data_IF_089734980813
#
_entry.id   IF_089734980813
#
_cell.length_a   1.000
_cell.length_b   1.000
_cell.length_c   1.000
_cell.angle_alpha   90.00
_cell.angle_beta   90.00
_cell.angle_gamma   90.00
#
_symmetry.space_group_name_H-M   'P 1'
#
loop_
_entity.id
_entity.type
_entity.pdbx_description
1 polymer ?
#
# COMPACT_ATOMS: atom_id res chain seq x y z
N UNK A 1 -18.81 21.37 -11.52
CA UNK A 1 -19.72 19.90 -11.87
C UNK A 1 -19.67 19.83 -10.26
N UNK A 2 -20.84 18.67 -10.03
CA UNK A 2 -20.24 18.16 -8.43
C UNK A 2 -19.59 16.99 -8.49
N UNK A 3 -19.04 16.93 -6.92
CA UNK A 3 -17.60 15.63 -6.88
C UNK A 3 -18.13 14.31 -7.46
N UNK A 4 -19.45 13.91 -7.16
CA UNK A 4 -19.98 12.86 -7.73
C UNK A 4 -19.87 12.64 -9.39
N UNK A 5 -20.49 13.83 -9.95
CA UNK A 5 -20.63 13.82 -10.97
C UNK A 5 -19.03 14.04 -12.13
N UNK A 6 -18.64 14.59 -11.43
CA UNK A 6 -16.60 15.00 -11.42
C UNK A 6 -16.21 12.95 -12.17
N UNK A 7 -16.06 12.62 -10.67
CA UNK A 7 -15.63 11.03 -10.56
C UNK A 7 -16.29 10.28 -11.73
N UNK A 8 -17.65 10.07 -11.64
CA UNK A 8 -18.72 9.36 -12.79
C UNK A 8 -18.12 9.15 -13.83
N UNK A 9 -18.30 11.23 -14.90
CA UNK A 9 -17.83 11.45 -15.69
C UNK A 9 -16.17 10.95 -15.81
N UNK A 10 -15.22 10.84 -15.23
CA UNK A 10 -13.91 10.67 -15.54
C UNK A 10 -13.75 8.80 -15.32
N UNK A 11 -14.98 8.34 -14.92
CA UNK A 11 -14.86 6.64 -14.67
C UNK A 11 -15.35 6.01 -16.19
N UNK A 12 -16.21 7.32 -16.62
CA UNK A 12 -17.07 6.59 -17.68
C UNK A 12 -15.93 7.53 -19.14
N UNK A 13 -15.12 7.67 -18.94
CA UNK A 13 -13.92 8.46 -19.99
C UNK A 13 -14.31 9.15 -20.66
N UNK A 14 -15.35 10.24 -20.07
CA UNK A 14 -15.59 11.57 -20.54
C UNK A 14 -14.94 13.00 -20.44
N UNK A 15 -14.63 14.01 -21.01
CA UNK A 15 -13.44 14.83 -20.57
C UNK A 15 -14.49 15.22 -19.31
N UNK A 16 -13.75 15.81 -18.46
CA UNK A 16 -13.70 16.52 -17.21
C UNK A 16 -13.13 17.49 -16.53
N UNK A 17 -13.42 18.64 -16.15
CA UNK A 17 -12.75 20.28 -16.02
C UNK A 17 -11.28 19.58 -14.98
N UNK A 18 -11.18 18.82 -14.62
CA UNK A 18 -9.98 18.40 -13.63
C UNK A 18 -9.88 16.83 -13.58
N UNK A 19 -8.77 16.54 -13.14
CA UNK A 19 -8.34 14.82 -12.63
C UNK A 19 -9.00 14.92 -11.49
N UNK A 20 -9.82 14.00 -11.17
CA UNK A 20 -10.51 13.11 -9.50
C UNK A 20 -9.24 13.08 -8.66
N UNK A 21 -9.12 13.74 -7.55
CA UNK A 21 -8.05 12.99 -6.30
C UNK A 21 -8.86 12.25 -5.06
N UNK A 22 -8.14 11.29 -4.91
CA UNK A 22 -8.20 10.98 -3.83
C UNK A 22 -6.75 10.21 -2.75
N UNK A 23 -6.75 9.96 -1.53
CA UNK A 23 -5.81 9.27 -1.08
C UNK A 23 -6.20 8.36 0.05
N UNK A 24 -5.52 7.16 0.20
CA UNK A 24 -5.82 6.22 1.37
C UNK A 24 -5.29 5.68 2.40
N UNK A 25 -5.55 5.71 3.41
CA UNK A 25 -5.06 5.67 5.04
C UNK A 25 -5.74 4.73 5.90
N UNK A 26 -5.06 4.31 6.24
CA UNK A 26 -5.55 3.68 7.71
C UNK A 26 -5.20 4.49 8.58
N UNK A 27 -6.39 4.16 9.63
CA UNK A 27 -7.17 4.88 10.53
C UNK A 27 -6.79 4.32 12.06
N UNK A 28 -6.77 2.84 11.94
CA UNK A 28 -6.14 2.02 13.09
C UNK A 28 -4.59 1.95 12.86
N UNK A 29 -4.35 1.45 13.77
CA UNK A 29 -2.81 1.04 13.87
C UNK A 29 -2.69 -0.26 13.44
N UNK A 30 -1.30 -0.12 12.74
CA UNK A 30 -1.36 -1.52 12.02
C UNK A 30 -1.63 -3.28 13.11
N UNK A 31 -1.25 -2.52 14.31
CA UNK A 31 -1.50 -3.95 15.34
C UNK A 31 -3.39 -4.21 15.37
N UNK A 32 -3.74 -3.72 15.07
CA UNK A 32 -5.00 -3.39 15.53
C UNK A 32 -6.49 -3.78 14.27
N UNK A 33 -5.35 -4.08 13.06
CA UNK A 33 -6.30 -4.53 11.58
C UNK A 33 -7.01 -5.53 12.06
N UNK A 34 -6.89 -6.36 12.74
CA UNK A 34 -7.65 -7.67 12.99
C UNK A 34 -8.28 -8.18 13.94
N UNK A 35 -8.88 -6.96 14.91
CA UNK A 35 -8.93 -7.10 16.42
C UNK A 35 -10.48 -5.89 16.22
N UNK A 36 -11.30 -5.84 14.77
CA UNK A 36 -12.72 -5.35 14.92
C UNK A 36 -13.60 -5.80 15.85
N UNK A 37 -13.64 -7.23 15.78
CA UNK A 37 -14.43 -7.80 16.01
C UNK A 37 -14.66 -7.51 17.91
N UNK A 38 -13.54 -7.51 18.41
CA UNK A 38 -12.80 -8.06 19.69
C UNK A 38 -13.09 -7.00 20.40
N UNK A 39 -12.43 -5.78 19.73
CA UNK A 39 -12.32 -4.21 20.28
C UNK A 39 -13.12 -3.57 19.42
N UNK A 40 -14.01 -3.05 19.91
CA UNK A 40 -15.22 -1.98 19.18
C UNK A 40 -14.10 -0.65 19.10
N UNK A 41 -13.83 -0.19 19.56
CA UNK A 41 -13.25 1.25 19.68
C UNK A 41 -12.38 1.31 18.27
N UNK A 42 -11.78 0.33 17.67
CA UNK A 42 -11.21 0.36 16.26
C UNK A 42 -12.23 0.46 15.01
N UNK A 43 -13.34 0.12 15.39
CA UNK A 43 -14.42 1.11 14.54
C UNK A 43 -14.98 2.05 14.79
N UNK A 44 -14.56 2.48 15.58
CA UNK A 44 -15.01 4.00 16.41
C UNK A 44 -13.67 4.89 15.77
N UNK A 45 -12.14 4.64 15.77
CA UNK A 45 -11.34 4.83 15.25
C UNK A 45 -11.45 5.04 13.99
N UNK A 46 -11.84 4.15 12.93
CA UNK A 46 -11.69 3.82 12.16
C UNK A 46 -12.84 4.73 11.36
N UNK A 47 -13.89 5.03 11.87
CA UNK A 47 -15.24 5.84 11.34
C UNK A 47 -14.97 7.48 11.72
N UNK A 48 -13.76 7.88 12.82
CA UNK A 48 -13.49 9.07 12.59
C UNK A 48 -12.48 9.47 12.20
N UNK A 49 -11.22 8.81 11.61
CA UNK A 49 -10.46 8.75 10.96
C UNK A 49 -10.73 9.20 9.82
N UNK A 50 -11.89 8.30 9.20
CA UNK A 50 -12.43 8.82 7.74
C UNK A 50 -13.28 9.84 7.81
N UNK A 51 -14.03 10.43 8.78
CA UNK A 51 -14.87 12.02 8.94
C UNK A 51 -13.86 12.89 9.52
N UNK A 52 -12.62 12.58 10.21
CA UNK A 52 -11.89 13.90 9.95
C UNK A 52 -10.73 14.13 8.45
N UNK A 53 -10.20 12.66 7.84
CA UNK A 53 -9.95 12.68 6.60
C UNK A 53 -10.58 13.92 5.92
N UNK A 54 -11.80 13.26 5.97
CA UNK A 54 -12.68 13.95 4.32
C UNK A 54 -13.21 15.53 4.61
N UNK A 55 -13.66 15.76 6.31
CA UNK A 55 -13.77 16.99 6.37
C UNK A 55 -12.25 17.78 5.98
N UNK A 56 -11.33 17.23 6.11
CA UNK A 56 -10.02 18.15 6.38
C UNK A 56 -9.20 18.12 4.74
N UNK A 57 -8.95 16.89 4.02
CA UNK A 57 -8.49 16.76 2.95
C UNK A 57 -9.82 16.82 1.52
N UNK A 58 -11.27 16.91 1.85
CA UNK A 58 -12.12 17.06 0.65
C UNK A 58 -11.80 16.17 -0.39
N UNK A 59 -11.48 14.96 -0.29
CA UNK A 59 -11.22 14.11 -1.90
C UNK A 59 -12.37 14.33 -2.98
N UNK A 60 -12.32 13.71 -3.93
CA UNK A 60 -13.25 13.55 -4.98
C UNK A 60 -14.19 12.33 -4.58
N UNK A 61 -13.47 11.03 -4.00
CA UNK A 61 -14.35 10.04 -3.75
C UNK A 61 -13.45 9.31 -2.45
N UNK A 62 -14.43 8.82 -2.11
CA UNK A 62 -13.45 8.12 -0.91
C UNK A 62 -13.28 6.59 -0.44
N UNK A 63 -11.59 5.53 -0.58
CA UNK A 63 -12.18 4.44 -0.28
C UNK A 63 -12.08 4.33 1.14
N UNK A 64 -13.46 3.48 1.22
CA UNK A 64 -14.01 3.03 2.88
C UNK A 64 -12.39 1.82 3.14
N UNK A 65 -11.94 2.42 4.56
CA UNK A 65 -11.06 1.24 4.89
C UNK A 65 -11.74 -0.01 5.77
N UNK A 66 -10.61 -1.21 5.13
CA UNK A 66 -11.66 -2.18 6.62
C UNK A 66 -10.72 -2.58 7.63
N UNK A 67 -9.97 -1.45 8.28
CA UNK A 67 -9.64 -1.73 9.50
C UNK A 67 -9.85 -2.14 10.67
N UNK A 68 -9.63 -3.54 11.18
CA UNK A 68 -10.36 -3.81 11.86
C UNK A 68 -10.90 -5.14 11.59
N UNK A 69 -10.55 -6.00 10.20
CA UNK A 69 -11.48 -6.77 10.12
C UNK A 69 -10.39 -7.12 8.66
N UNK A 70 -9.02 -7.61 9.05
CA UNK A 70 -8.05 -7.93 8.64
C UNK A 70 -8.54 -9.35 8.11
N UNK A 71 -8.49 -9.93 9.37
CA UNK A 71 -8.70 -11.14 9.44
C UNK A 71 -10.08 -11.74 9.20
N UNK A 72 -10.39 -13.35 8.37
CA UNK A 72 -11.34 -14.21 8.06
C UNK A 72 -11.59 -15.02 9.48
N UNK A 73 -12.91 -14.84 9.70
CA UNK A 73 -12.39 -15.56 10.91
C UNK A 73 -13.42 -16.99 11.15
N UNK A 74 -12.26 -17.47 10.34
CA UNK A 74 -13.22 -19.03 9.97
C UNK A 74 -12.29 -19.72 11.14
N UNK A 75 -12.82 -20.60 11.96
CA UNK A 75 -12.08 -21.79 12.67
C UNK A 75 -10.96 -22.47 12.27
N UNK A 76 -11.35 -23.01 11.01
CA UNK A 76 -10.71 -23.86 10.62
C UNK A 76 -9.16 -22.99 10.19
N UNK A 77 -9.52 -21.93 9.67
CA UNK A 77 -8.15 -21.87 9.09
C UNK A 77 -6.95 -21.46 10.44
N UNK A 78 -7.25 -21.24 11.33
CA UNK A 78 -6.25 -20.63 12.58
C UNK A 78 -6.00 -22.23 13.29
N UNK A 79 -6.19 -23.53 12.78
CA UNK A 79 -5.36 -24.66 12.86
C UNK A 79 -5.22 -25.73 11.98
N UNK A 80 -4.64 -24.97 10.73
CA UNK A 80 -4.42 -25.97 9.61
C UNK A 80 -3.03 -27.05 10.04
N UNK A 81 -3.04 -28.07 9.99
CA UNK A 81 -2.06 -28.75 10.38
C UNK A 81 -1.45 -29.73 9.15
N UNK A 82 -2.54 -29.91 7.93
CA UNK A 82 -2.64 -30.40 6.37
C UNK A 82 -3.44 -29.51 5.40
N UNK A 83 -2.73 -29.69 4.62
CA UNK A 83 -3.47 -29.14 3.32
C UNK A 83 -5.56 -29.48 3.44
N UNK A 84 -5.38 -30.88 3.77
CA UNK A 84 -6.87 -31.50 3.44
C UNK A 84 -7.73 -30.94 4.25
N UNK A 85 -7.21 -30.02 5.40
CA UNK A 85 -8.04 -29.77 6.11
C UNK A 85 -8.87 -28.66 5.74
N UNK A 86 -8.05 -27.73 4.51
CA UNK A 86 -8.68 -26.86 3.98
C UNK A 86 -10.26 -27.61 3.25
N UNK A 87 -10.51 -28.41 2.59
CA UNK A 87 -11.68 -29.20 2.31
C UNK A 87 -13.07 -29.05 3.35
N UNK A 88 -12.67 -29.10 4.77
CA UNK A 88 -13.55 -29.14 5.66
C UNK A 88 -14.09 -27.65 6.14
N UNK A 89 -13.49 -26.42 5.48
CA UNK A 89 -13.70 -24.73 5.46
C UNK A 89 -15.14 -25.05 4.57
N UNK A 90 -15.92 -24.15 5.35
CA UNK A 90 -17.45 -24.06 4.92
C UNK A 90 -17.90 -22.41 5.27
N UNK A 91 -18.28 -21.62 4.83
CA UNK A 91 -18.61 -20.55 4.73
C UNK A 91 -19.21 -19.80 6.14
N UNK A 92 -18.64 -18.89 6.62
CA UNK A 92 -18.71 -18.14 8.41
C UNK A 92 -20.05 -17.84 8.42
N UNK A 93 -20.66 -17.82 7.29
CA UNK A 93 -22.69 -17.26 7.41
C UNK A 93 -22.47 -15.40 7.09
N UNK A 94 -24.24 -15.83 6.08
CA UNK A 94 -24.41 -14.21 5.61
C UNK A 94 -24.26 -12.99 7.37
N UNK A 95 -25.08 -14.25 8.44
CA UNK A 95 -25.22 -13.05 9.80
C UNK A 95 -24.13 -13.25 10.45
N UNK A 96 -23.12 -13.77 10.25
CA UNK A 96 -22.16 -13.83 11.03
C UNK A 96 -21.16 -12.18 11.77
N UNK A 97 -20.95 -11.75 12.67
CA UNK A 97 -20.58 -10.46 13.15
C UNK A 97 -19.77 -9.80 11.94
N UNK A 98 -19.12 -10.50 11.73
CA UNK A 98 -17.67 -10.08 10.86
C UNK A 98 -18.34 -9.03 9.40
N UNK A 99 -19.31 -9.78 9.18
CA UNK A 99 -19.75 -9.09 8.00
C UNK A 99 -21.35 -7.74 8.20
N UNK A 100 -22.38 -8.36 9.34
CA UNK A 100 -23.00 -7.14 9.77
C UNK A 100 -22.06 -5.75 10.34
N UNK A 101 -20.88 -6.48 11.04
CA UNK A 101 -20.36 -4.76 11.63
C UNK A 101 -19.34 -3.98 10.12
N UNK A 102 -19.50 -4.75 9.58
CA UNK A 102 -18.39 -3.83 8.30
C UNK A 102 -19.31 -3.53 7.61
N UNK A 103 -20.79 -4.32 7.22
CA UNK A 103 -21.93 -3.54 6.85
C UNK A 103 -22.51 -2.13 7.57
N UNK A 104 -22.25 -2.19 9.20
CA UNK A 104 -22.71 -1.29 10.01
C UNK A 104 -21.72 0.20 9.61
N UNK A 105 -20.54 -0.30 9.55
CA UNK A 105 -19.43 0.86 9.46
C UNK A 105 -19.90 1.07 7.81
N UNK A 106 -19.54 0.75 7.14
CA UNK A 106 -19.90 1.14 5.37
C UNK A 106 -21.23 2.19 5.81
N UNK A 107 -22.17 1.66 6.22
CA UNK A 107 -23.82 2.37 6.38
C UNK A 107 -23.23 4.05 7.32
N UNK A 108 -22.59 3.82 8.38
CA UNK A 108 -22.23 4.62 8.82
C UNK A 108 -21.59 5.86 8.11
N UNK A 109 -20.68 5.75 7.39
CA UNK A 109 -19.45 6.42 6.89
C UNK A 109 -20.28 7.12 5.61
N UNK A 110 -20.94 6.60 4.95
CA UNK A 110 -22.00 7.03 4.30
C UNK A 110 -23.10 7.66 4.25
N UNK A 111 -23.94 7.24 5.55
CA UNK A 111 -24.90 8.57 5.98
C UNK A 111 -24.11 9.62 6.26
N UNK A 112 -22.95 9.33 6.49
CA UNK A 112 -21.74 10.35 7.38
C UNK A 112 -21.66 11.58 5.89
N UNK A 113 -21.02 11.08 5.03
CA UNK A 113 -20.68 11.68 3.68
C UNK A 113 -22.12 12.40 3.19
N UNK A 114 -23.19 11.27 3.10
CA UNK A 114 -24.75 11.74 2.02
C UNK A 114 -23.99 11.39 0.85
N UNK A 115 -24.79 12.36 -0.30
CA UNK A 115 -24.59 12.67 -1.38
C UNK A 115 -23.14 13.95 -2.01
N UNK A 116 -22.48 13.84 -1.05
CA UNK A 116 -21.07 14.61 -1.50
C UNK A 116 -20.03 14.10 -2.53
N UNK A 117 -19.64 12.68 -1.63
CA UNK A 117 -18.43 11.92 -3.00
C UNK A 117 -19.05 10.65 -3.06
N UNK A 118 -18.23 9.82 -3.71
CA UNK A 118 -18.48 8.54 -4.13
C UNK A 118 -17.84 8.21 -3.22
N UNK A 119 -18.01 6.72 -2.67
CA UNK A 119 -17.47 5.89 -1.50
C UNK A 119 -17.65 4.59 -2.32
N UNK A 120 -16.19 3.64 -1.86
CA UNK A 120 -15.46 2.37 -2.11
C UNK A 120 -15.37 2.12 -1.05
N UNK A 121 -16.24 0.37 -0.87
CA UNK A 121 -15.29 -0.22 0.57
C UNK A 121 -14.08 -1.22 -0.33
N UNK A 122 -13.15 -1.09 0.59
CA UNK A 122 -12.16 -2.18 0.29
C UNK A 122 -12.63 -3.58 0.70
N UNK A 123 -12.00 -4.48 -0.36
CA UNK A 123 -12.45 -5.89 0.12
C UNK A 123 -11.05 -6.68 -0.23
N UNK A 124 -10.20 -7.30 0.37
CA UNK A 124 -9.35 -7.91 0.01
C UNK A 124 -9.69 -9.10 -0.93
N UNK A 125 -8.83 -9.61 -2.06
CA UNK A 125 -8.79 -10.82 -2.10
C UNK A 125 -8.93 -12.15 -1.42
N UNK A 126 -9.85 -13.04 -1.54
CA UNK A 126 -9.86 -14.41 -0.82
C UNK A 126 -8.45 -14.65 -1.03
N UNK A 127 -7.54 -14.94 -1.29
CA UNK A 127 -6.41 -15.18 -1.62
C UNK A 127 -5.10 -14.46 -0.58
N UNK A 128 -5.53 -13.09 -0.62
CA UNK A 128 -5.01 -12.26 0.65
C UNK A 128 -5.66 -12.46 1.51
N UNK A 129 -6.52 -12.82 1.81
CA UNK A 129 -7.38 -12.87 3.28
C UNK A 129 -6.42 -14.12 3.90
N UNK A 130 -6.23 -14.97 3.19
CA UNK A 130 -5.88 -16.04 3.82
C UNK A 130 -4.44 -15.98 3.97
N UNK A 131 -3.60 -15.39 2.82
CA UNK A 131 -2.15 -15.29 3.09
C UNK A 131 -2.03 -14.47 4.15
N UNK A 132 -2.92 -13.21 4.61
CA UNK A 132 -3.29 -12.41 6.15
C UNK A 132 -2.68 -13.17 7.44
N UNK A 133 -3.31 -14.49 7.43
CA UNK A 133 -3.03 -15.58 8.18
C UNK A 133 -1.96 -15.55 8.65
N UNK A 134 -1.08 -15.51 8.11
CA UNK A 134 0.83 -16.44 7.69
C UNK A 134 1.25 -15.03 7.57
N UNK A 135 0.66 -13.79 8.06
CA UNK A 135 1.79 -12.28 8.21
C UNK A 135 2.67 -12.44 8.79
N UNK A 136 2.68 -13.06 10.42
CA UNK A 136 3.79 -13.20 11.57
C UNK A 136 4.69 -14.10 10.81
N UNK A 137 4.76 -15.29 10.03
CA UNK A 137 5.61 -15.90 9.26
C UNK A 137 7.03 -15.25 8.66
N UNK A 138 6.43 -14.27 8.38
CA UNK A 138 7.30 -12.87 7.27
C UNK A 138 7.18 -14.25 5.57
N UNK A 139 6.97 -15.22 5.38
CA UNK A 139 6.74 -16.40 4.54
C UNK A 139 4.83 -16.68 3.58
N UNK A 140 4.07 -15.52 4.23
CA UNK A 140 2.85 -15.62 3.75
C UNK A 140 2.28 -16.10 2.32
N UNK A 141 3.42 -15.78 0.84
CA UNK A 141 2.92 -16.22 -0.19
C UNK A 141 3.83 -17.61 -0.30
N UNK A 142 5.05 -17.72 0.14
CA UNK A 142 5.54 -19.14 0.23
C UNK A 142 4.73 -20.09 0.64
N UNK A 143 3.83 -20.15 2.19
CA UNK A 143 3.22 -20.76 2.66
C UNK A 143 1.74 -21.27 1.52
N UNK A 144 1.00 -20.02 0.95
CA UNK A 144 0.16 -20.47 0.07
C UNK A 144 0.59 -21.46 -1.32
N UNK A 145 1.82 -21.10 -2.17
CA UNK A 145 2.21 -22.01 -2.94
C UNK A 145 2.62 -23.03 -2.46
N UNK A 146 3.17 -24.11 -1.34
CA UNK A 146 3.24 -24.80 -0.58
C UNK A 146 2.10 -25.35 -0.20
N UNK A 147 1.25 -25.03 0.27
CA UNK A 147 -0.02 -25.69 -0.07
C UNK A 147 -0.92 -26.13 -1.16
N UNK A 148 -0.67 -25.07 -2.03
CA UNK A 148 -1.22 -25.17 -3.72
C UNK A 148 -0.16 -26.13 -3.91
N UNK A 149 0.74 -26.74 -3.87
CA UNK A 149 1.71 -27.69 -4.74
C UNK A 149 1.22 -28.77 -3.99
N UNK A 150 1.02 -28.87 -2.75
CA UNK A 150 0.18 -30.23 -2.30
C UNK A 150 -0.51 -30.62 -2.49
N UNK A 151 -1.95 -29.50 -2.14
CA UNK A 151 -3.22 -30.23 -2.25
C UNK A 151 -3.88 -28.78 -3.03
N UNK A 152 -4.08 -28.54 -4.53
CA UNK A 152 -4.57 -27.20 -5.04
C UNK A 152 -6.03 -27.59 -4.90
N UNK A 153 -6.81 -28.48 -4.94
CA UNK A 153 -7.96 -28.59 -5.19
C UNK A 153 -8.32 -28.27 -3.40
N UNK A 154 -7.89 -28.31 -2.71
CA UNK A 154 -8.25 -27.92 -1.15
C UNK A 154 -7.94 -26.42 -0.87
N UNK A 155 -6.94 -25.72 -1.13
CA UNK A 155 -6.36 -24.46 -1.41
C UNK A 155 -7.89 -23.97 -2.55
N UNK A 156 -8.25 -24.15 -3.62
CA UNK A 156 -8.91 -23.40 -4.58
C UNK A 156 -10.23 -23.80 -3.74
N UNK A 157 -11.01 -24.85 -2.96
CA UNK A 157 -12.08 -25.24 -1.89
C UNK A 157 -11.86 -24.09 -0.92
N UNK A 158 -11.32 -23.84 -0.48
CA UNK A 158 -10.78 -22.65 0.66
C UNK A 158 -11.40 -21.09 0.12
N UNK A 159 -10.45 -20.92 -0.88
CA UNK A 159 -10.88 -19.91 -1.37
C UNK A 159 -11.92 -19.60 -2.01
N UNK A 160 -12.82 -20.55 -2.36
CA UNK A 160 -14.21 -20.16 -2.94
C UNK A 160 -14.88 -20.16 -1.99
N UNK A 161 -14.82 -20.62 -0.57
CA UNK A 161 -15.42 -20.94 0.71
C UNK A 161 -15.44 -19.50 1.25
N UNK A 162 -14.21 -18.79 0.93
CA UNK A 162 -13.38 -17.41 1.46
C UNK A 162 -14.86 -16.21 0.63
N UNK A 163 -14.54 -16.58 -0.73
CA UNK A 163 -15.14 -16.22 -1.86
C UNK A 163 -16.56 -15.88 -1.27
N UNK A 164 -17.25 -16.27 -1.46
CA UNK A 164 -18.79 -16.90 -1.09
C UNK A 164 -19.12 -15.99 -0.01
N UNK A 165 -18.43 -15.66 1.11
CA UNK A 165 -18.87 -14.83 2.37
C UNK A 165 -18.39 -13.33 2.22
N UNK A 166 -17.19 -13.05 1.14
CA UNK A 166 -16.92 -11.74 0.50
C UNK A 166 -17.90 -11.49 -0.47
N UNK A 167 -18.52 -12.37 -1.11
CA UNK A 167 -19.74 -11.98 -2.31
C UNK A 167 -21.03 -11.72 -1.29
N UNK A 168 -21.26 -12.57 -0.50
CA UNK A 168 -22.11 -11.89 0.67
C UNK A 168 -22.12 -10.27 1.15
N UNK A 169 -20.85 -10.14 1.69
CA UNK A 169 -20.66 -8.60 1.97
C UNK A 169 -19.93 -7.66 0.60
N UNK A 170 -19.89 -7.91 -0.38
CA UNK A 170 -19.79 -6.89 -1.28
C UNK A 170 -21.02 -7.11 -2.11
N UNK A 171 -21.91 -7.68 -1.81
CA UNK A 171 -23.62 -7.15 -1.83
C UNK A 171 -23.91 -6.53 -0.97
N UNK A 172 -23.86 -6.78 0.52
CA UNK A 172 -24.43 -6.24 1.46
C UNK A 172 -24.20 -4.95 1.68
N UNK A 173 -22.50 -4.45 1.95
CA UNK A 173 -22.18 -3.33 1.58
C UNK A 173 -22.57 -1.89 0.35
N UNK A 174 -23.04 -2.77 -0.78
CA UNK A 174 -23.86 -2.13 -1.74
C UNK A 174 -24.88 -1.70 -1.37
N UNK A 175 -25.60 -2.58 -0.81
CA UNK A 175 -27.58 -2.82 -0.97
C UNK A 175 -27.90 -1.65 0.27
N UNK A 176 -26.91 -2.23 2.01
CA UNK A 176 -27.40 -2.14 2.68
C UNK A 176 -26.43 -0.67 3.61
N UNK A 177 -25.16 -1.33 3.13
CA UNK A 177 -24.22 0.19 3.55
C UNK A 177 -24.15 0.68 2.38
N UNK A 178 -25.00 0.95 1.52
CA UNK A 178 -24.50 2.18 0.41
C UNK A 178 -23.80 2.63 0.21
N UNK A 179 -22.52 1.69 -0.42
CA UNK A 179 -21.72 2.55 -0.88
C UNK A 179 -21.74 2.61 -2.25
N UNK A 180 -21.12 3.26 -3.14
CA UNK A 180 -20.82 3.43 -4.39
C UNK A 180 -20.65 2.11 -5.21
N UNK A 181 -19.64 1.77 -5.07
CA UNK A 181 -19.43 0.37 -5.36
C UNK A 181 -17.81 -0.52 -4.11
N UNK A 182 -17.43 -1.04 -4.72
CA UNK A 182 -16.34 -1.60 -4.11
C UNK A 182 -15.18 -1.68 -4.40
N UNK A 183 -13.66 -1.32 -3.73
CA UNK A 183 -12.37 -1.53 -3.95
C UNK A 183 -11.79 -2.70 -3.60
N UNK A 184 -12.10 -3.46 -4.91
CA UNK A 184 -11.55 -5.36 -4.45
C UNK A 184 -10.20 -4.89 -5.10
N UNK A 185 -9.04 -5.33 -3.75
CA UNK A 185 -7.69 -5.44 -3.93
C UNK A 185 -7.09 -6.83 -4.06
N UNK A 186 -6.74 -7.09 -5.19
CA UNK A 186 -6.31 -8.53 -5.65
C UNK A 186 -4.49 -8.33 -6.04
N UNK A 187 -4.01 -9.01 -5.50
CA UNK A 187 -2.44 -9.38 -5.38
C UNK A 187 -1.54 -10.54 -5.87
N UNK A 188 -0.86 -10.63 -7.15
CA UNK A 188 -0.43 -11.81 -7.88
C UNK A 188 0.61 -12.91 -6.31
N UNK A 189 0.31 -14.16 -6.34
CA UNK A 189 1.26 -15.02 -4.85
C UNK A 189 2.51 -14.52 -5.86
N UNK A 190 3.75 -14.22 -4.37
CA UNK A 190 4.84 -13.37 -4.91
C UNK A 190 6.01 -15.25 -4.55
N UNK A 191 5.45 -15.91 -5.69
CA UNK A 191 5.63 -17.20 -5.19
C UNK A 191 6.47 -17.69 -7.09
N UNK A 192 7.31 -17.95 -7.62
CA UNK A 192 7.61 -18.82 -9.30
C UNK A 192 6.89 -19.56 -9.34
N UNK A 193 6.54 -20.65 -8.38
CA UNK A 193 5.54 -22.10 -8.39
C UNK A 193 4.12 -21.87 -9.29
N UNK A 194 3.57 -20.27 -8.76
CA UNK A 194 2.40 -20.17 -8.97
C UNK A 194 2.65 -19.41 -10.62
N UNK A 195 2.18 -19.96 -11.19
CA UNK A 195 2.80 -20.14 -12.51
C UNK A 195 1.03 -19.31 -13.00
N UNK A 196 0.96 -18.74 -14.21
CA UNK A 196 -0.28 -17.89 -14.83
C UNK A 196 -1.29 -19.36 -15.41
N UNK A 197 -1.31 -20.47 -15.18
CA UNK A 197 -2.34 -21.05 -15.35
C UNK A 197 -2.53 -22.09 -14.16
N UNK A 198 -1.23 -22.08 -13.29
CA UNK A 198 -1.81 -22.26 -11.71
C UNK A 198 -2.97 -21.23 -11.25
N UNK A 199 -2.42 -19.83 -11.19
CA UNK A 199 -3.19 -18.62 -10.86
C UNK A 199 -4.80 -18.70 -11.49
N UNK A 200 -4.66 -18.66 -12.72
CA UNK A 200 -5.96 -19.05 -13.30
C UNK A 200 -6.94 -19.94 -13.11
N UNK A 201 -6.08 -21.30 -12.41
CA UNK A 201 -7.19 -22.40 -12.22
C UNK A 201 -7.82 -22.31 -10.67
N UNK A 202 -6.35 -21.38 -9.71
CA UNK A 202 -6.56 -21.98 -8.17
C UNK A 202 -7.12 -20.66 -7.88
N UNK A 203 -6.68 -19.34 -7.88
CA UNK A 203 -6.52 -18.57 -7.31
C UNK A 203 -7.76 -17.35 -7.88
N UNK A 204 -8.00 -17.13 -9.04
CA UNK A 204 -8.20 -16.67 -10.14
C UNK A 204 -9.86 -16.71 -9.96
N UNK A 205 -10.68 -17.72 -9.90
CA UNK A 205 -12.24 -18.54 -10.09
C UNK A 205 -12.27 -17.78 -8.94
N UNK A 206 -11.93 -18.01 -7.48
CA UNK A 206 -12.84 -17.22 -6.05
C UNK A 206 -12.09 -15.59 -6.58
N UNK A 207 -11.48 -14.50 -6.82
CA UNK A 207 -11.77 -13.49 -7.15
C UNK A 207 -12.68 -13.12 -8.03
N UNK A 208 -12.74 -13.47 -9.07
CA UNK A 208 -13.50 -13.21 -10.07
C UNK A 208 -15.23 -13.07 -9.11
N UNK A 209 -15.08 -14.30 -8.58
CA UNK A 209 -17.07 -14.47 -8.30
C UNK A 209 -17.47 -13.21 -7.77
N UNK A 210 -16.62 -13.05 -6.75
CA UNK A 210 -16.73 -11.74 -5.71
C UNK A 210 -17.07 -10.61 -6.47
N UNK A 211 -16.00 -10.35 -7.59
CA UNK A 211 -16.51 -9.60 -8.55
C UNK A 211 -17.68 -8.88 -9.36
N UNK A 212 -17.94 -9.97 -10.19
CA UNK A 212 -18.93 -10.41 -10.35
C UNK A 212 -20.31 -10.32 -9.91
N UNK A 213 -20.41 -10.84 -8.40
CA UNK A 213 -21.14 -10.45 -7.21
C UNK A 213 -21.47 -8.76 -7.35
N UNK A 214 -20.59 -8.17 -7.06
CA UNK A 214 -20.34 -6.74 -6.98
C UNK A 214 -20.63 -5.82 -8.37
N UNK A 215 -20.29 -6.02 -9.37
CA UNK A 215 -21.02 -5.98 -10.52
C UNK A 215 -22.26 -5.82 -10.60
N UNK A 216 -23.39 -7.25 -10.12
CA UNK A 216 -24.56 -7.21 -10.26
C UNK A 216 -25.42 -6.01 -9.21
N UNK A 217 -24.36 -5.37 -8.29
CA UNK A 217 -25.21 -4.35 -7.60
C UNK A 217 -24.72 -3.13 -7.70
N UNK A 218 -23.66 -2.80 -8.31
CA UNK A 218 -22.90 -1.31 -8.79
C UNK A 218 -22.03 -1.67 -10.31
N UNK A 219 -22.38 -0.45 -10.91
CA UNK A 219 -21.74 -0.64 -12.31
C UNK A 219 -20.10 0.24 -11.57
N UNK A 220 -20.00 0.70 -10.36
CA UNK A 220 -18.61 1.47 -10.53
C UNK A 220 -17.86 1.36 -9.80
N UNK A 221 -17.39 -0.25 -9.34
CA UNK A 221 -16.52 -1.02 -8.85
C UNK A 221 -15.23 -1.19 -9.51
N UNK A 222 -14.18 -0.70 -8.54
CA UNK A 222 -12.88 -0.64 -8.47
C UNK A 222 -11.78 -1.91 -8.22
N UNK A 223 -11.19 -2.13 -9.79
CA UNK A 223 -10.26 -3.40 -9.21
C UNK A 223 -8.57 -2.43 -9.21
N UNK A 224 -8.30 -3.20 -7.70
CA UNK A 224 -7.20 -2.88 -7.55
C UNK A 224 -6.36 -3.59 -7.15
N UNK A 225 -4.63 -3.40 -7.90
CA UNK A 225 -3.72 -4.49 -8.38
C UNK A 225 -2.46 -3.84 -7.63
N UNK A 226 -2.64 -4.77 -5.93
CA UNK A 226 -1.68 -3.94 -5.15
C UNK A 226 -0.08 -3.95 -5.27
N UNK A 227 0.90 -3.32 -4.94
CA UNK A 227 2.05 -3.51 -5.37
C UNK A 227 2.26 -3.19 -3.71
N UNK A 228 2.05 -3.58 -2.95
CA UNK A 228 2.28 -3.31 -1.55
C UNK A 228 3.61 -3.97 -1.21
N UNK A 229 4.38 -3.15 -0.46
CA UNK A 229 5.78 -4.29 -0.06
C UNK A 229 7.13 -4.31 -1.13
N UNK A 230 6.42 -3.61 -2.70
CA UNK A 230 7.28 -3.80 -3.31
C UNK A 230 6.42 -5.19 -4.59
N UNK A 231 5.46 -5.74 -4.40
CA UNK A 231 5.04 -6.72 -4.81
C UNK A 231 5.01 -6.51 -5.99
N UNK A 232 5.23 -7.55 -6.98
CA UNK A 232 5.14 -7.16 -8.36
C UNK A 232 3.94 -8.11 -8.77
N UNK A 233 3.28 -7.33 -10.05
CA UNK A 233 2.04 -8.14 -10.69
C UNK A 233 2.44 -8.19 -12.19
N UNK A 234 1.86 -9.25 -12.58
CA UNK A 234 1.39 -9.71 -13.95
C UNK A 234 0.55 -8.89 -14.05
N UNK A 235 0.20 -7.83 -15.07
CA UNK A 235 -1.24 -7.05 -14.85
C UNK A 235 -2.21 -7.82 -15.98
N UNK A 236 -1.51 -8.80 -16.75
CA UNK A 236 -2.07 -9.28 -17.33
C UNK A 236 -3.04 -10.50 -16.98
N UNK A 237 -2.53 -10.76 -16.24
CA UNK A 237 -3.68 -11.38 -15.36
C UNK A 237 -4.95 -11.25 -14.83
N UNK A 238 -5.07 -9.84 -14.68
CA UNK A 238 -6.36 -8.99 -14.73
C UNK A 238 -6.83 -8.46 -15.76
N UNK A 239 -6.59 -8.75 -17.37
CA UNK A 239 -7.23 -7.65 -18.18
C UNK A 239 -8.43 -8.71 -18.34
N UNK A 240 -9.17 -9.67 -18.11
CA UNK A 240 -10.36 -9.97 -18.12
C UNK A 240 -11.45 -9.64 -16.84
N UNK A 241 -11.04 -9.06 -15.85
CA UNK A 241 -11.53 -8.95 -14.62
C UNK A 241 -12.31 -8.03 -15.02
N UNK A 242 -13.59 -7.83 -15.01
CA UNK A 242 -14.73 -6.83 -15.50
C UNK A 242 -15.18 -5.82 -14.30
N UNK A 243 -14.37 -4.87 -13.91
CA UNK A 243 -14.51 -3.49 -13.43
C UNK A 243 -14.22 -2.52 -14.61
N UNK A 244 -15.15 -1.17 -13.58
CA UNK A 244 -15.14 0.01 -14.01
C UNK A 244 -14.13 0.83 -14.13
N UNK A 245 -13.08 0.51 -13.43
CA UNK A 245 -11.71 1.47 -12.76
C UNK A 245 -10.86 0.54 -12.42
N UNK A 246 -9.45 0.73 -13.21
CA UNK A 246 -8.30 -0.18 -13.02
C UNK A 246 -7.19 0.54 -12.29
N UNK A 247 -6.81 0.34 -10.80
CA UNK A 247 -6.03 1.20 -10.51
C UNK A 247 -4.83 -0.16 -10.05
N UNK A 248 -3.52 0.65 -10.09
CA UNK A 248 -2.29 -0.26 -9.36
C UNK A 248 -1.21 0.81 -9.08
N UNK A 249 -0.11 0.02 -8.59
CA UNK A 249 0.74 0.86 -7.99
C UNK A 249 2.23 1.13 -9.34
N UNK A 250 1.29 1.96 -9.76
CA UNK A 250 2.57 2.58 -11.26
C UNK A 250 3.60 2.50 -11.32
N UNK A 251 4.57 2.92 -9.90
CA UNK A 251 5.98 2.99 -9.62
C UNK A 251 6.34 1.51 -9.09
N UNK A 252 6.00 0.72 -9.01
CA UNK A 252 6.02 -0.50 -8.38
C UNK A 252 6.30 -1.72 -9.60
N UNK A 253 4.79 -1.17 -10.67
CA UNK A 253 4.87 -2.58 -11.64
C UNK A 253 5.92 -1.71 -13.11
N UNK A 254 5.74 -0.38 -13.20
CA UNK A 254 6.41 -0.12 -14.03
C UNK A 254 5.89 0.26 -15.44
N UNK A 255 4.92 0.00 -15.57
CA UNK A 255 3.76 0.70 -16.26
C UNK A 255 2.95 1.51 -16.11
N UNK A 256 3.17 2.46 -17.12
CA UNK A 256 2.82 4.30 -17.21
C UNK A 256 0.88 4.08 -17.19
N UNK A 257 0.39 4.75 -16.67
CA UNK A 257 -0.66 5.15 -17.42
C UNK A 257 -1.43 4.80 -18.59
N UNK A 258 -0.66 5.57 -19.16
CA UNK A 258 -1.01 5.65 -20.62
C UNK A 258 -0.87 3.73 -21.21
N UNK A 259 0.26 3.12 -20.69
CA UNK A 259 0.37 1.94 -21.01
C UNK A 259 -0.66 0.67 -20.51
N UNK A 260 -0.59 1.30 -19.30
CA UNK A 260 -1.99 0.78 -18.68
C UNK A 260 -3.14 0.40 -18.99
N UNK A 261 -3.66 1.94 -19.43
CA UNK A 261 -5.10 2.09 -20.17
C UNK A 261 -5.17 1.03 -21.18
N UNK A 262 -4.37 1.28 -22.02
CA UNK A 262 -3.91 0.52 -23.47
C UNK A 262 -4.53 -1.04 -23.02
N UNK A 263 -3.75 -1.55 -21.92
CA UNK A 263 -3.78 -2.87 -21.91
C UNK A 263 -5.01 -3.40 -21.37
N UNK A 264 -5.57 -2.22 -20.55
CA UNK A 264 -6.97 -2.52 -20.09
C UNK A 264 -8.16 -2.51 -20.91
N UNK A 265 -7.55 -1.97 -22.37
CA UNK A 265 -8.98 -2.14 -23.12
C UNK A 265 -9.50 -0.69 -23.30
N UNK A 266 -8.54 0.85 -22.91
CA UNK A 266 -9.08 1.99 -22.90
C UNK A 266 -9.59 2.31 -21.61
N UNK A 267 -10.20 1.17 -20.60
CA UNK A 267 -11.20 1.39 -19.07
C UNK A 267 -10.40 2.44 -18.82
N UNK A 268 -11.19 3.33 -17.61
CA UNK A 268 -10.93 4.50 -17.22
C UNK A 268 -9.48 4.04 -16.12
N UNK A 269 -8.57 4.34 -15.95
CA UNK A 269 -7.57 4.02 -14.74
C UNK A 269 -7.21 5.08 -13.51
N UNK A 270 -6.73 4.50 -12.69
CA UNK A 270 -6.39 5.35 -11.38
C UNK A 270 -4.98 5.29 -11.04
N UNK A 271 -3.84 6.15 -11.11
CA UNK A 271 -2.71 6.63 -10.87
C UNK A 271 -2.41 6.68 -9.32
N UNK A 272 -1.29 6.72 -8.81
CA UNK A 272 -0.69 7.39 -7.66
C UNK A 272 0.68 7.67 -7.60
N UNK A 273 0.82 9.14 -7.01
CA UNK A 273 2.15 8.99 -7.03
C UNK A 273 2.96 8.41 -6.09
N UNK A 274 4.73 8.37 -6.07
CA UNK A 274 5.32 7.66 -5.16
C UNK A 274 4.73 8.61 -3.82
N UNK A 275 5.32 7.94 -2.88
CA UNK A 275 5.18 8.81 -1.18
C UNK A 275 7.14 9.63 -1.00
N UNK A 276 6.92 10.51 -1.76
CA UNK A 276 7.86 11.35 -1.22
C UNK A 276 8.99 11.40 0.06
N UNK A 277 9.81 10.50 0.44
CA UNK A 277 10.71 9.81 1.16
C UNK A 277 11.71 10.73 1.11
N UNK A 278 12.27 10.85 2.59
CA UNK A 278 13.85 11.40 3.11
C UNK A 278 14.49 10.14 3.16
N UNK A 279 15.17 9.59 2.53
CA UNK A 279 16.43 8.30 2.76
C UNK A 279 17.63 8.71 3.31
N UNK A 280 18.38 7.57 4.24
CA UNK A 280 19.05 8.18 4.87
C UNK A 280 19.84 7.06 5.78
N UNK A 281 20.87 6.92 6.26
CA UNK A 281 21.90 5.96 6.87
C UNK A 281 20.97 5.65 8.41
N UNK A 282 20.77 4.70 8.93
CA UNK A 282 20.33 4.45 10.14
C UNK A 282 21.58 3.42 10.51
N UNK A 283 21.92 4.22 11.71
CA UNK A 283 23.36 4.26 12.25
C UNK A 283 23.20 3.64 14.36
N UNK A 284 24.29 3.10 14.71
CA UNK A 284 24.48 3.25 16.42
C UNK A 284 24.47 4.96 16.87
N UNK A 285 23.72 4.78 17.56
CA UNK A 285 23.78 6.77 17.89
C UNK A 285 25.35 6.89 18.36
N UNK A 286 25.63 5.85 19.34
CA UNK A 286 27.21 5.72 19.31
C UNK A 286 28.42 6.87 18.73
N UNK A 287 27.64 6.56 17.08
CA UNK A 287 28.81 6.92 16.13
C UNK A 287 28.35 8.03 15.46
N UNK A 288 26.87 9.05 16.07
CA UNK A 288 26.40 9.76 15.03
C UNK A 288 27.41 10.81 14.97
N UNK A 289 28.31 11.27 15.66
CA UNK A 289 29.55 11.90 15.78
C UNK A 289 30.52 11.93 14.94
N UNK A 290 30.56 10.94 14.27
CA UNK A 290 31.70 10.34 13.43
C UNK A 290 30.94 10.31 12.27
N UNK A 291 29.33 9.76 11.97
CA UNK A 291 28.82 9.70 10.73
C UNK A 291 27.83 10.47 10.85
N UNK A 292 28.21 11.78 10.04
CA UNK A 292 27.23 13.06 9.97
C UNK A 292 26.61 12.84 8.54
N UNK A 293 26.91 12.36 7.56
CA UNK A 293 26.71 12.13 5.99
C UNK A 293 27.04 10.63 5.26
N UNK A 294 26.69 10.51 4.32
CA UNK A 294 27.12 9.10 3.00
C UNK A 294 28.43 9.56 3.15
N UNK A 295 29.58 10.73 3.08
CA UNK A 295 30.67 10.75 2.97
C UNK A 295 31.52 10.01 3.80
N UNK A 296 30.32 10.76 5.25
CA UNK A 296 31.94 10.36 6.91
C UNK A 296 31.39 9.28 6.45
N UNK A 297 30.37 8.10 6.88
CA UNK A 297 29.42 6.75 6.79
C UNK A 297 30.87 5.92 5.81
N UNK A 298 31.20 6.56 4.70
CA UNK A 298 31.94 6.02 3.87
C UNK A 298 33.65 5.83 3.57
N UNK A 299 33.94 7.12 4.46
CA UNK A 299 35.04 7.08 5.21
C UNK A 299 35.43 6.81 6.43
N UNK A 300 33.92 6.07 7.07
CA UNK A 300 34.11 5.34 8.36
C UNK A 300 34.59 4.25 8.22
N UNK A 301 33.53 3.33 7.57
CA UNK A 301 33.71 1.96 6.97
C UNK A 301 32.99 1.51 5.88
N UNK A 302 32.14 2.22 5.74
CA UNK A 302 31.19 1.71 3.77
C UNK A 302 30.30 0.86 4.27
N UNK A 303 30.53 0.06 5.87
CA UNK A 303 30.38 -1.31 5.44
C UNK A 303 28.09 -1.22 5.54
N UNK A 304 27.45 -1.20 4.98
CA UNK A 304 25.96 -1.20 5.31
C UNK A 304 25.82 -2.46 4.86
N UNK A 305 24.69 -2.90 5.23
CA UNK A 305 23.76 -3.82 4.87
C UNK A 305 23.25 -4.04 3.91
N UNK A 306 23.53 -5.34 3.44
CA UNK A 306 22.99 -5.51 1.89
C UNK A 306 21.55 -5.24 1.25
N UNK A 307 21.77 -4.61 -0.18
CA UNK A 307 20.23 -3.83 -0.60
C UNK A 307 19.86 -4.88 -1.87
N UNK A 308 18.86 -5.19 -2.18
CA UNK A 308 18.14 -5.87 -3.46
C UNK A 308 18.53 -5.02 -4.13
N UNK A 309 19.06 -5.43 -5.32
CA UNK A 309 19.22 -4.43 -6.63
C UNK A 309 17.96 -4.11 -7.38
N UNK A 310 16.44 -4.69 -6.94
CA UNK A 310 15.26 -3.90 -7.25
C UNK A 310 14.96 -3.22 -6.55
N UNK A 311 15.60 -2.52 -5.11
CA UNK A 311 15.48 -1.65 -4.08
C UNK A 311 15.59 -0.10 -5.13
N UNK A 312 15.00 0.96 -4.91
CA UNK A 312 15.14 2.20 -5.21
C UNK A 312 16.82 2.79 -4.76
N UNK A 313 16.99 2.22 -3.25
CA UNK A 313 18.23 2.50 -2.67
C UNK A 313 19.62 2.07 -3.11
N UNK A 314 19.03 1.04 -4.17
CA UNK A 314 20.53 0.68 -4.69
C UNK A 314 20.82 1.29 -5.41
N UNK A 315 20.41 1.70 -6.50
CA UNK A 315 20.39 2.65 -7.61
C UNK A 315 21.29 3.75 -7.17
N UNK A 316 20.78 4.47 -5.75
CA UNK A 316 21.31 5.51 -4.98
C UNK A 316 22.24 5.65 -4.43
N UNK A 317 22.86 4.35 -3.98
CA UNK A 317 24.15 4.00 -3.64
C UNK A 317 24.78 3.71 -4.62
N UNK A 318 24.42 3.05 -5.51
CA UNK A 318 25.50 2.63 -7.07
C UNK A 318 25.73 4.13 -7.87
N UNK A 319 24.73 5.19 -7.60
CA UNK A 319 25.42 6.33 -7.87
C UNK A 319 26.50 7.76 -7.38
N UNK A 320 26.20 7.40 -5.99
CA UNK A 320 27.29 7.75 -5.00
C UNK A 320 28.04 7.25 -5.09
N UNK A 321 28.57 6.26 -5.22
CA UNK A 321 29.58 5.31 -5.93
C UNK A 321 30.34 5.81 -7.00
N UNK A 322 29.96 5.83 -7.65
CA UNK A 322 29.81 6.50 -9.46
C UNK A 322 30.44 7.53 -9.23
N UNK A 323 29.84 8.58 -8.57
CA UNK A 323 30.17 9.52 -8.14
C UNK A 323 31.46 10.07 -7.08
N UNK A 324 31.66 9.33 -6.54
CA UNK A 324 33.06 9.33 -5.30
C UNK A 324 33.80 8.21 -5.60
N UNK A 325 34.45 7.68 -6.64
CA UNK A 325 35.61 7.15 -6.47
C UNK A 325 36.21 6.70 -5.77
N UNK A 326 36.82 7.81 -4.44
CA UNK A 326 37.81 7.15 -3.86
C UNK A 326 37.52 7.35 -2.34
N UNK A 327 35.70 7.27 -2.83
CA UNK A 327 35.46 7.08 -1.17
C UNK A 327 33.98 6.52 -1.39
N UNK A 328 33.72 5.35 -1.14
CA UNK A 328 33.22 4.35 -2.02
C UNK A 328 32.61 3.67 -0.75
N UNK A 329 31.09 3.62 -0.47
CA UNK A 329 29.91 2.24 0.44
C UNK A 329 30.19 1.50 -0.38
N UNK A 330 29.94 0.60 0.44
CA UNK A 330 30.23 -1.21 0.14
C UNK A 330 28.78 -2.02 -0.05
N UNK A 331 28.92 -1.91 -0.99
CA UNK A 331 27.14 -1.87 -1.73
C UNK A 331 27.36 -3.71 -2.53
N UNK A 332 26.61 -4.48 -1.50
CA UNK A 332 26.54 -5.80 -1.53
C UNK A 332 25.35 -6.42 -1.90
N UNK A 333 24.63 -7.45 -3.38
CA UNK A 333 23.05 -7.74 -3.15
C UNK A 333 22.62 -8.39 -2.25
N UNK A 334 21.87 -8.14 -2.04
CA UNK A 334 20.52 -8.95 -1.47
C UNK A 334 20.10 -9.70 -2.03
N UNK A 335 19.49 -11.57 -1.55
CA UNK A 335 18.23 -11.89 -2.20
C UNK A 335 17.34 -11.60 -1.96
N UNK A 336 16.79 -10.83 -0.77
CA UNK A 336 15.62 -10.62 0.02
C UNK A 336 15.43 -9.07 -0.36
N UNK A 337 14.01 -8.88 -0.68
CA UNK A 337 13.77 -7.43 -0.94
C UNK A 337 14.05 -6.37 0.26
N UNK A 338 13.62 -7.05 1.29
CA UNK A 338 13.52 -6.02 3.05
C UNK A 338 14.19 -7.05 4.12
N UNK A 339 15.15 -6.37 4.83
CA UNK A 339 15.95 -7.32 5.77
C UNK A 339 15.27 -7.10 7.01
N UNK A 340 14.36 -7.60 7.73
CA UNK A 340 13.93 -7.74 8.69
C UNK A 340 14.58 -7.13 9.79
N UNK A 341 15.99 -7.95 9.90
CA UNK A 341 16.72 -7.62 11.03
C UNK A 341 18.00 -6.55 10.90
N UNK A 342 17.59 -5.64 10.02
CA UNK A 342 19.02 -4.85 10.00
C UNK A 342 19.42 -3.94 10.88
N UNK A 343 18.35 -3.20 11.51
CA UNK A 343 18.02 -2.82 12.84
C UNK A 343 19.20 -3.66 13.55
N UNK A 344 18.73 -4.88 14.18
CA UNK A 344 20.04 -5.32 15.22
C UNK A 344 21.02 -5.87 14.40
N UNK A 345 21.13 -5.80 13.13
CA UNK A 345 22.83 -6.46 12.71
C UNK A 345 23.57 -4.82 12.76
N UNK A 346 22.98 -3.76 12.84
CA UNK A 346 23.56 -2.22 13.09
C UNK A 346 23.99 -2.67 14.61
N UNK A 347 23.48 -2.98 15.17
CA UNK A 347 23.56 -2.81 17.02
C UNK A 347 24.43 -4.12 17.31
N UNK A 348 24.18 -5.24 16.59
CA UNK A 348 25.38 -6.48 16.58
C UNK A 348 26.95 -5.94 15.79
N UNK A 349 26.93 -5.05 15.31
CA UNK A 349 27.98 -3.94 14.47
C UNK A 349 28.39 -5.48 13.50
N UNK A 350 27.21 -6.10 13.02
CA UNK A 350 27.44 -7.21 12.10
C UNK A 350 27.73 -6.09 10.26
N UNK A 351 27.16 -5.05 10.76
CA UNK A 351 26.84 -3.81 9.97
C UNK A 351 26.97 -2.53 10.57
N UNK A 352 27.50 -1.17 9.97
CA UNK A 352 27.55 0.24 10.78
C UNK A 352 26.76 0.86 10.44
N UNK A 353 25.79 0.27 9.01
CA UNK A 353 24.83 1.71 8.77
C UNK A 353 23.80 0.81 7.94
N UNK A 354 22.27 1.32 8.29
CA UNK A 354 21.31 0.50 7.02
C UNK A 354 20.73 1.61 6.52
N UNK A 355 20.71 1.46 5.52
CA UNK A 355 20.34 2.41 4.18
C UNK A 355 18.41 2.43 4.09
N UNK A 356 18.01 3.23 4.95
CA UNK A 356 16.49 2.86 4.69
C UNK A 356 16.09 4.48 4.52
N UNK A 357 14.48 4.71 4.22
CA UNK A 357 13.72 5.67 4.40
C UNK A 357 13.63 6.06 6.26
N UNK A 358 13.14 7.03 6.34
CA UNK A 358 13.34 8.19 7.12
C UNK A 358 11.90 7.64 8.17
N UNK A 359 10.50 7.30 7.48
CA UNK A 359 9.37 6.59 7.84
C UNK A 359 9.55 5.30 8.23
N UNK A 360 10.01 4.50 7.52
CA UNK A 360 10.45 3.46 7.99
C UNK A 360 11.10 3.01 9.46
N UNK A 361 12.46 3.96 9.62
CA UNK A 361 13.04 4.31 11.07
C UNK A 361 11.92 4.87 11.80
N UNK A 362 11.03 5.78 11.47
CA UNK A 362 10.10 6.67 12.71
C UNK A 362 9.22 5.31 13.02
N UNK A 363 8.91 4.69 11.89
CA UNK A 363 7.40 3.60 12.38
C UNK A 363 7.97 2.08 12.97
N UNK A 364 9.65 2.08 12.68
CA UNK A 364 10.31 0.95 13.33
C UNK A 364 11.04 1.03 14.32
N UNK A 365 11.39 2.20 14.89
CA UNK A 365 12.23 2.33 15.65
C UNK A 365 11.52 3.69 16.90
N UNK A 366 11.00 4.53 16.62
CA UNK A 366 10.63 5.97 17.08
C UNK A 366 9.28 5.97 17.66
N UNK A 367 8.32 5.05 17.10
CA UNK A 367 6.79 5.13 17.45
C UNK A 367 6.42 4.63 18.76
N UNK A 368 5.66 5.42 19.29
CA UNK A 368 5.37 4.22 20.42
C UNK A 368 5.17 3.02 20.69
N UNK A 369 4.63 2.06 19.87
CA UNK A 369 4.83 0.81 19.78
C UNK A 369 5.32 0.28 18.56
N UNK A 370 6.42 0.86 17.98
CA UNK A 370 7.68 0.60 17.37
C UNK A 370 8.45 -0.74 17.69
N UNK A 371 8.45 -1.99 16.78
CA UNK A 371 9.54 -2.78 17.18
C UNK A 371 10.84 -3.20 17.68
N UNK A 372 11.03 -2.08 17.12
CA UNK A 372 12.50 -1.48 18.11
C UNK A 372 12.56 -0.60 19.41
N UNK A 373 11.31 -0.35 19.67
CA UNK A 373 11.07 0.82 20.09
C UNK A 373 11.71 0.77 21.42
N UNK A 374 12.77 -0.45 22.29
CA UNK A 374 13.62 -0.79 23.22
C UNK A 374 14.67 -0.56 22.93
N UNK A 375 15.27 0.30 21.74
CA UNK A 375 16.82 0.32 21.50
C UNK A 375 16.40 1.66 20.39
N UNK A 376 15.11 2.59 20.45
CA UNK A 376 15.77 4.11 19.82
C UNK A 376 16.48 4.49 20.33
N UNK A 377 16.95 4.62 21.72
CA UNK A 377 18.32 5.69 22.31
C UNK A 377 19.52 4.86 21.53
N UNK A 378 19.85 3.78 20.82
CA UNK A 378 21.02 3.11 20.21
C UNK A 378 20.67 3.59 19.25
N UNK A 379 20.15 3.75 18.50
CA UNK A 379 19.85 4.25 17.12
C UNK A 379 20.04 5.66 16.70
N UNK A 380 20.43 5.76 15.80
CA UNK A 380 20.31 7.12 15.30
C UNK A 380 20.09 7.09 13.30
N UNK A 381 19.58 8.70 13.32
CA UNK A 381 19.30 8.54 11.56
C UNK A 381 20.26 9.48 11.20
N UNK A 382 20.52 9.45 10.29
CA UNK A 382 21.23 10.78 9.04
C UNK A 382 20.63 10.41 8.20
N UNK A 383 19.95 11.99 7.71
CA UNK A 383 19.62 12.26 6.38
C UNK A 383 20.80 12.30 5.43
N UNK A 384 20.31 11.65 4.26
CA UNK A 384 21.10 11.59 3.10
C UNK A 384 20.16 12.39 2.19
N UNK A 385 19.11 12.24 1.06
CA UNK A 385 18.78 12.66 0.31
C UNK A 385 17.12 12.38 0.06
N UNK A 386 16.51 13.76 0.21
CA UNK A 386 15.00 13.81 0.13
C UNK A 386 14.68 13.02 -1.73
N UNK A 387 13.71 12.48 -2.03
CA UNK A 387 13.54 12.11 -3.43
C UNK A 387 12.74 13.51 -3.56
N UNK A 388 13.29 14.13 -4.95
CA UNK A 388 11.94 15.30 -5.69
C UNK A 388 10.43 14.25 -6.20
N UNK A 389 9.79 15.36 -6.10
CA UNK A 389 8.27 15.26 -6.56
C UNK A 389 8.66 16.19 -7.36
N UNK A 390 7.99 16.14 -8.64
CA UNK A 390 7.14 16.71 -9.93
C UNK A 390 6.02 16.74 -10.05
N UNK A 391 4.96 18.15 -10.16
CA UNK A 391 3.77 18.31 -10.70
C UNK A 391 3.92 17.71 -11.95
N UNK A 392 3.21 17.34 -12.93
CA UNK A 392 3.03 16.76 -14.08
C UNK A 392 2.03 18.12 -14.36
N UNK A 393 2.18 18.67 -15.79
CA UNK A 393 1.43 19.59 -16.16
C UNK A 393 0.87 18.99 -18.09
N UNK A 394 0.16 19.29 -18.41
CA UNK A 394 -1.02 18.74 -19.76
C UNK A 394 0.24 19.65 -20.75
N UNK A 395 0.73 18.99 -21.60
CA UNK A 395 1.44 20.01 -22.76
C UNK A 395 0.60 21.02 -23.29
N UNK A 396 -0.68 21.10 -23.11
CA UNK A 396 -1.31 22.37 -23.72
C UNK A 396 -1.62 23.33 -22.50
N UNK A 397 -1.34 22.83 -21.60
CA UNK A 397 -1.28 23.85 -20.50
C UNK A 397 -0.09 24.68 -19.99
N UNK A 398 0.39 25.18 -20.60
CA UNK A 398 1.95 26.04 -20.61
C UNK A 398 2.00 27.38 -19.73
N UNK A 399 0.81 27.82 -19.84
CA UNK A 399 0.59 28.96 -18.99
C UNK A 399 0.34 28.83 -17.54
N UNK A 400 -0.23 27.67 -17.66
CA UNK A 400 -0.79 27.14 -15.57
C UNK A 400 0.65 26.09 -15.29
N UNK A 401 1.63 26.00 -15.98
CA UNK A 401 2.84 25.16 -15.66
C UNK A 401 3.42 26.53 -15.39
N UNK A 402 3.65 27.64 -15.63
CA UNK A 402 4.85 28.92 -15.79
C UNK A 402 4.13 29.29 -14.64
N UNK A 403 2.87 30.13 -14.60
CA UNK A 403 2.18 29.88 -13.57
C UNK A 403 2.55 29.61 -12.23
N UNK A 404 2.33 28.18 -12.64
CA UNK A 404 2.90 27.68 -10.94
C UNK A 404 4.66 27.59 -10.52
N UNK A 405 5.50 27.47 -11.76
CA UNK A 405 6.64 27.54 -11.42
C UNK A 405 7.14 29.26 -11.01
N UNK A 406 6.20 30.07 -11.53
CA UNK A 406 6.74 31.35 -10.65
C UNK A 406 6.08 31.47 -9.59
N UNK A 407 4.92 30.51 -8.79
CA UNK A 407 4.21 30.96 -7.68
C UNK A 407 5.15 30.12 -6.77
N UNK A 408 5.92 29.11 -7.48
CA UNK A 408 6.57 28.23 -6.60
C UNK A 408 8.00 28.27 -5.93
N UNK A 409 8.90 29.54 -7.01
CA UNK A 409 9.66 30.39 -6.79
C UNK A 409 9.69 31.36 -6.10
N UNK A 410 8.05 31.88 -6.41
CA UNK A 410 8.18 33.15 -5.10
C UNK A 410 7.98 32.75 -3.83
N UNK A 411 7.97 31.66 -3.02
CA UNK A 411 7.12 30.97 -2.06
C UNK A 411 8.28 30.46 -1.65
N UNK A 412 9.03 29.81 -2.32
CA UNK A 412 11.00 29.37 -2.10
C UNK A 412 11.46 30.98 -1.66
N UNK A 413 11.64 31.77 -2.67
CA UNK A 413 12.17 33.12 -2.54
C UNK A 413 12.10 34.05 -1.07
N UNK A 414 10.20 33.55 -0.76
CA UNK A 414 9.78 34.36 0.18
C UNK A 414 10.12 33.15 2.01
N UNK A 415 10.69 32.13 1.90
CA UNK A 415 11.02 30.75 2.84
C UNK A 415 9.88 30.44 3.35
N UNK A 416 8.48 30.11 2.71
CA UNK A 416 7.03 29.90 2.98
C UNK A 416 7.78 28.94 2.71
N UNK A 417 7.85 27.76 2.13
CA UNK A 417 8.14 26.33 1.79
C UNK A 417 9.22 26.09 2.75
N UNK A 418 10.18 26.43 3.33
CA UNK A 418 10.80 26.08 4.11
C UNK A 418 10.43 26.35 5.50
N UNK A 419 9.52 27.23 5.98
CA UNK A 419 8.39 27.70 7.30
C UNK A 419 7.39 26.45 6.86
N UNK A 420 6.35 26.67 5.92
CA UNK A 420 5.59 25.21 5.78
C UNK A 420 6.28 23.79 6.64
N UNK A 421 7.63 23.53 6.02
CA UNK A 421 8.55 22.46 5.76
C UNK A 421 8.63 21.78 7.90
N UNK A 422 9.26 22.85 7.91
CA UNK A 422 9.49 22.83 9.70
C UNK A 422 8.14 22.07 10.11
N UNK A 423 7.02 23.01 9.63
CA UNK A 423 5.63 23.49 10.48
C UNK A 423 4.75 21.85 10.27
N UNK A 424 5.04 21.35 9.53
CA UNK A 424 4.20 20.10 8.86
C UNK A 424 5.17 18.55 9.30
N UNK A 425 6.54 18.68 9.11
CA UNK A 425 7.86 18.03 9.16
C UNK A 425 8.42 17.63 10.22
N UNK A 426 8.82 19.38 11.08
CA UNK A 426 9.93 19.33 11.68
C UNK A 426 11.00 19.71 11.57
N UNK A 427 11.29 19.75 10.40
CA UNK A 427 12.88 19.83 9.88
C UNK A 427 12.26 20.60 8.25
N UNK A 428 13.35 21.25 7.54
CA UNK A 428 13.25 21.55 6.53
C UNK A 428 13.88 20.75 5.52
N UNK A 429 12.59 20.10 4.53
CA UNK A 429 13.56 18.65 3.98
C UNK A 429 13.95 19.14 2.83
N UNK A 430 13.41 20.26 2.06
CA UNK A 430 14.15 20.74 1.18
C UNK A 430 15.82 20.77 1.11
N UNK A 431 16.48 21.32 2.35
CA UNK A 431 17.73 21.20 2.08
C UNK A 431 18.18 20.18 2.14
N UNK A 432 17.47 18.87 1.92
CA UNK A 432 17.86 17.18 1.22
C UNK A 432 17.68 17.16 -0.14
N UNK A 433 17.11 17.98 -1.00
CA UNK A 433 17.30 17.82 -2.20
C UNK A 433 18.44 18.57 -2.72
N UNK A 434 19.09 17.33 -3.87
CA UNK A 434 20.55 17.75 -4.27
C UNK A 434 20.15 19.35 -5.34
N UNK A 435 20.45 20.21 -5.29
CA UNK A 435 20.69 21.14 -6.42
C UNK A 435 20.49 20.82 -7.78
#
# INVERSE_FOLDING_TARGET
MSKRQLVLDAFNNKPVERVPVGFWFHFADSGEFTEGLRNPDIIRKNIEGHKKFVAKFRPDFVKIMSDGFFEYPNPVLFNIESPEKLLDLKPIGPEHPWIEKQVGLVRTLTDSFGDEVLTFYNIFAPATYFKMLYEKTGNRDKVLADLTMQNKDAVKHALNTIAEDLSTLARRVITEGKADGIYLSVQNVQDSRITPELYNEVIAPSELIVLETANRHSENNILHICGYEGSRNDLNLYVHYNAKVINWAVNVEGISLAEGKKLFGGRAVIGGFDTASIIGLTIRAEDADKITDMESFAKYSGKLVPIAPQNAQWAIVEEYNRTHPDNQVNLVASEVFNISDAYTWVLERRYDAYFDIKLSFYNNVLAENAPYRDFADKLAYVPYRAIPTYPLFNKNDQALADAYDEAVEQLRKDGVISELSQKYFGEDIFKYIDK
#
